data_IF_391460796284
#
_entry.id   IF_391460796284
#
_cell.length_a   1.000
_cell.length_b   1.000
_cell.length_c   1.000
_cell.angle_alpha   90.00
_cell.angle_beta   90.00
_cell.angle_gamma   90.00
#
_symmetry.space_group_name_H-M   'P 1'
#
loop_
_entity.id
_entity.type
_entity.pdbx_description
1 polymer ?
#
# COMPACT_ATOMS: atom_id res chain seq x y z
N UNK A 1 -9.50 -35.53 -82.77
CA UNK A 1 -8.09 -35.71 -81.93
C UNK A 1 -8.05 -34.75 -80.49
N UNK A 2 -8.35 -35.11 -79.72
CA UNK A 2 -7.93 -34.25 -78.82
C UNK A 2 -6.48 -34.38 -78.11
N UNK A 3 -5.75 -33.54 -78.08
CA UNK A 3 -4.44 -33.87 -77.08
C UNK A 3 -4.54 -33.37 -76.03
N UNK A 4 -4.42 -33.97 -74.66
CA UNK A 4 -4.59 -33.90 -73.74
C UNK A 4 -3.80 -33.66 -72.67
N UNK A 5 -3.59 -31.86 -72.10
CA UNK A 5 -3.15 -31.09 -71.11
C UNK A 5 -2.83 -32.54 -69.93
N UNK A 6 -0.99 -31.82 -69.51
CA UNK A 6 -0.40 -32.40 -68.35
C UNK A 6 0.46 -30.90 -68.02
N UNK A 7 -0.54 -30.26 -66.86
CA UNK A 7 -0.29 -28.98 -66.55
C UNK A 7 1.43 -28.67 -65.34
N UNK A 8 2.16 -27.76 -66.03
CA UNK A 8 3.34 -27.99 -65.51
C UNK A 8 3.42 -27.30 -63.64
N UNK A 9 2.24 -27.50 -63.15
CA UNK A 9 2.07 -26.66 -61.89
C UNK A 9 2.39 -27.44 -60.64
N UNK A 10 2.93 -29.08 -60.51
CA UNK A 10 2.81 -29.42 -59.88
C UNK A 10 4.02 -29.72 -59.00
N UNK A 11 5.07 -28.70 -59.61
CA UNK A 11 6.74 -28.87 -58.82
C UNK A 11 7.31 -27.72 -58.03
N UNK A 12 6.19 -26.93 -58.34
CA UNK A 12 6.28 -25.52 -57.51
C UNK A 12 5.95 -25.20 -56.00
N UNK A 13 5.15 -26.05 -55.79
CA UNK A 13 4.47 -26.07 -54.66
C UNK A 13 5.76 -26.56 -53.46
N UNK A 14 6.03 -27.38 -53.55
CA UNK A 14 6.94 -28.21 -52.36
C UNK A 14 8.08 -27.94 -51.86
N UNK A 15 8.79 -26.04 -52.13
CA UNK A 15 9.92 -25.42 -52.14
C UNK A 15 9.46 -24.26 -51.08
N UNK A 16 7.93 -23.79 -51.79
CA UNK A 16 8.19 -22.46 -50.57
C UNK A 16 7.29 -22.43 -49.59
N UNK A 17 6.78 -23.96 -49.09
CA UNK A 17 6.23 -24.06 -47.68
C UNK A 17 7.40 -24.67 -46.74
N UNK A 18 8.61 -24.83 -47.16
CA UNK A 18 9.59 -25.12 -46.19
C UNK A 18 10.12 -23.90 -45.47
N UNK A 19 10.48 -22.67 -46.60
CA UNK A 19 11.23 -21.65 -46.06
C UNK A 19 10.35 -20.56 -45.27
N UNK A 20 8.82 -20.56 -44.93
CA UNK A 20 8.13 -20.04 -44.16
C UNK A 20 7.95 -20.45 -42.65
N UNK A 21 8.48 -21.33 -42.37
CA UNK A 21 8.68 -22.08 -40.92
C UNK A 21 10.02 -21.78 -39.79
N UNK A 22 10.47 -21.64 -40.65
CA UNK A 22 11.90 -20.85 -40.10
C UNK A 22 12.17 -19.52 -39.62
N UNK A 23 11.04 -18.41 -40.08
CA UNK A 23 11.27 -17.00 -39.64
C UNK A 23 10.47 -16.53 -38.31
N UNK A 24 10.10 -17.45 -38.01
CA UNK A 24 9.18 -17.35 -36.65
C UNK A 24 10.03 -17.42 -35.82
N UNK A 25 11.33 -17.21 -35.35
CA UNK A 25 11.65 -17.48 -33.57
C UNK A 25 11.10 -17.58 -33.13
N UNK A 26 10.51 -18.88 -32.01
CA UNK A 26 9.89 -18.38 -30.93
C UNK A 26 10.74 -17.42 -30.34
N UNK A 27 10.29 -16.41 -29.88
CA UNK A 27 11.95 -15.59 -28.61
C UNK A 27 11.77 -16.10 -27.18
N UNK A 28 12.21 -16.95 -26.85
CA UNK A 28 12.43 -17.21 -25.24
C UNK A 28 12.00 -16.76 -24.78
N UNK A 29 10.67 -16.93 -23.66
CA UNK A 29 10.69 -15.93 -22.64
C UNK A 29 11.89 -15.86 -21.89
N UNK A 30 12.36 -14.76 -21.81
CA UNK A 30 13.16 -14.25 -20.67
C UNK A 30 12.54 -14.50 -19.45
N UNK A 31 13.35 -15.19 -18.58
CA UNK A 31 12.52 -15.53 -17.04
C UNK A 31 13.01 -13.87 -16.47
N UNK A 32 11.91 -13.56 -15.75
CA UNK A 32 12.08 -12.19 -15.01
C UNK A 32 12.79 -12.25 -13.96
N UNK A 33 13.91 -12.35 -13.52
CA UNK A 33 14.40 -12.55 -12.01
C UNK A 33 14.24 -11.44 -11.42
N UNK A 34 13.67 -12.05 -10.11
CA UNK A 34 12.91 -10.83 -8.73
C UNK A 34 14.43 -11.04 -7.50
N UNK A 35 14.65 -9.75 -7.25
CA UNK A 35 15.35 -9.44 -6.36
C UNK A 35 14.96 -8.99 -5.04
N UNK A 36 15.16 -9.57 -3.53
CA UNK A 36 14.54 -9.12 -2.55
C UNK A 36 15.04 -7.58 -2.16
N UNK A 37 14.38 -6.36 -1.88
CA UNK A 37 14.85 -5.09 -1.89
C UNK A 37 14.46 -4.75 -0.85
N UNK A 38 13.89 -5.20 0.10
CA UNK A 38 13.72 -5.33 1.54
C UNK A 38 12.91 -6.61 2.60
N UNK A 39 13.49 -6.93 3.95
CA UNK A 39 12.96 -7.88 4.28
C UNK A 39 13.16 -7.94 5.71
N UNK A 40 12.30 -8.69 6.36
CA UNK A 40 12.00 -8.53 7.96
C UNK A 40 11.21 -7.78 8.34
N UNK A 41 10.25 -7.02 7.45
CA UNK A 41 9.54 -6.07 7.98
C UNK A 41 8.51 -6.07 8.66
N UNK A 42 7.59 -5.64 9.77
CA UNK A 42 6.37 -5.72 10.05
C UNK A 42 5.40 -5.04 9.98
N UNK A 43 4.84 -5.92 9.54
CA UNK A 43 3.21 -5.81 8.87
C UNK A 43 2.75 -4.84 7.56
N UNK A 44 3.78 -4.53 7.24
CA UNK A 44 3.88 -3.76 5.44
C UNK A 44 2.59 -3.76 5.10
N UNK A 45 2.17 -2.12 4.71
CA UNK A 45 0.42 -1.47 4.09
C UNK A 45 0.99 -1.10 2.66
N UNK A 46 1.35 0.35 2.98
CA UNK A 46 1.93 1.09 2.09
C UNK A 46 3.36 1.60 1.30
N UNK A 47 3.88 1.53 0.55
CA UNK A 47 5.07 2.01 0.07
C UNK A 47 4.99 3.38 -0.98
N UNK A 48 5.97 4.10 -0.70
CA UNK A 48 6.25 4.91 -2.38
C UNK A 48 7.60 5.42 -2.55
N UNK A 49 8.42 6.10 -3.70
CA UNK A 49 9.01 6.32 -3.98
C UNK A 49 9.29 7.68 -3.74
N UNK A 50 10.67 8.30 -3.32
CA UNK A 50 10.90 9.87 -2.99
C UNK A 50 11.33 10.28 -4.26
N UNK A 51 10.93 11.61 -4.51
CA UNK A 51 11.92 12.20 -5.79
C UNK A 51 13.47 11.86 -5.87
N UNK A 52 14.07 11.28 -5.02
CA UNK A 52 15.70 11.12 -5.05
C UNK A 52 16.09 9.43 -5.36
N UNK A 53 14.67 8.92 -5.54
CA UNK A 53 15.00 7.80 -6.08
C UNK A 53 14.77 6.74 -4.49
N UNK A 54 14.95 6.75 -3.41
CA UNK A 54 14.65 6.15 -1.74
C UNK A 54 13.17 5.48 -1.95
N UNK A 55 12.99 4.21 -1.83
CA UNK A 55 11.76 3.65 -1.61
C UNK A 55 11.65 3.70 0.09
N UNK A 56 10.45 4.32 0.00
CA UNK A 56 9.92 4.44 1.63
C UNK A 56 8.45 3.49 1.71
N UNK A 57 8.49 2.49 2.87
CA UNK A 57 7.59 1.40 3.38
C UNK A 57 7.12 1.63 4.91
N UNK A 58 6.20 1.94 4.53
CA UNK A 58 5.02 1.81 6.13
C UNK A 58 5.08 0.26 7.11
N UNK A 59 5.26 0.54 7.84
CA UNK A 59 5.35 -0.43 8.78
C UNK A 59 4.03 -0.68 9.98
N UNK A 60 3.23 -1.16 10.21
CA UNK A 60 2.11 -1.35 11.19
C UNK A 60 2.80 -1.45 12.41
N UNK A 61 3.89 -2.64 12.68
CA UNK A 61 4.50 -2.89 13.53
C UNK A 61 3.50 -4.47 13.94
N UNK A 62 4.00 -4.68 15.22
CA UNK A 62 3.66 -5.72 15.56
C UNK A 62 2.63 -5.63 17.10
N UNK A 63 2.42 -4.77 17.12
CA UNK A 63 1.47 -4.35 18.51
C UNK A 63 2.42 -3.90 19.31
N UNK A 64 2.18 -4.34 20.92
CA UNK A 64 2.39 -4.58 22.30
C UNK A 64 2.42 -4.55 23.39
N UNK A 65 2.55 -4.41 24.55
CA UNK A 65 1.97 -4.47 25.91
C UNK A 65 1.68 -3.79 26.55
N UNK A 66 0.65 -2.56 25.28
CA UNK A 66 -0.80 -1.52 25.63
C UNK A 66 -2.02 -2.41 26.30
N UNK A 67 -3.09 -1.45 25.87
CA UNK A 67 -4.32 -2.15 26.04
C UNK A 67 -4.39 -3.14 25.08
N UNK A 68 -4.95 -3.78 25.24
CA UNK A 68 -5.55 -4.88 24.34
C UNK A 68 -7.21 -4.59 24.22
N UNK A 69 -7.87 -5.20 23.14
CA UNK A 69 -9.16 -5.08 22.35
C UNK A 69 -9.60 -6.44 22.47
N UNK A 70 -10.33 -7.33 21.97
CA UNK A 70 -10.90 -8.14 20.77
C UNK A 70 -10.57 -7.74 19.72
N UNK A 71 -9.92 -8.75 19.15
CA UNK A 71 -9.65 -9.11 17.35
C UNK A 71 -10.96 -8.97 16.36
N UNK A 72 -10.54 -7.97 15.82
CA UNK A 72 -11.45 -7.65 14.50
C UNK A 72 -12.10 -9.12 14.00
N UNK A 73 -11.05 -10.10 13.76
CA UNK A 73 -11.20 -11.19 12.70
C UNK A 73 -10.61 -12.60 13.41
N UNK A 74 -10.68 -12.52 14.97
CA UNK A 74 -10.47 -14.30 15.10
C UNK A 74 -10.71 -14.24 16.79
N UNK A 75 -11.54 -14.88 17.18
CA UNK A 75 -12.62 -14.87 18.13
C UNK A 75 -11.44 -15.73 18.87
N UNK A 76 -11.92 -15.63 20.45
CA UNK A 76 -10.76 -15.44 21.35
C UNK A 76 -9.22 -14.62 21.43
N UNK A 77 -8.43 -14.35 20.29
CA UNK A 77 -7.48 -13.40 20.51
C UNK A 77 -7.70 -12.03 20.42
N UNK A 78 -6.78 -11.46 20.84
CA UNK A 78 -7.10 -10.20 21.49
C UNK A 78 -5.94 -8.98 20.90
N UNK A 79 -6.15 -8.43 20.39
CA UNK A 79 -4.95 -7.31 19.33
C UNK A 79 -4.91 -6.12 20.68
N UNK A 80 -3.58 -5.94 20.82
CA UNK A 80 -2.81 -5.28 22.19
C UNK A 80 -1.98 -3.86 21.00
N UNK A 81 -1.77 -2.82 21.98
CA UNK A 81 -1.76 -1.37 21.27
C UNK A 81 -0.18 -1.20 22.05
N UNK A 82 0.52 -0.87 21.17
CA UNK A 82 2.12 -0.52 21.19
C UNK A 82 2.62 0.81 20.45
N UNK A 83 4.15 0.96 20.05
CA UNK A 83 4.57 1.66 19.26
C UNK A 83 5.31 1.17 18.78
N UNK A 84 5.11 0.71 18.07
CA UNK A 84 6.16 -0.83 17.33
C UNK A 84 5.91 -0.27 15.76
N UNK A 85 5.23 0.75 15.47
CA UNK A 85 5.00 1.32 14.04
C UNK A 85 5.87 1.63 13.47
N UNK A 86 6.56 1.96 12.14
CA UNK A 86 7.61 2.37 11.40
C UNK A 86 7.44 2.97 10.57
N UNK A 87 8.88 3.77 9.87
CA UNK A 87 8.66 3.68 8.31
C UNK A 87 10.45 3.47 7.71
N UNK A 88 10.56 2.52 6.99
CA UNK A 88 11.40 2.23 6.15
C UNK A 88 12.02 2.68 5.43
N UNK A 89 13.32 3.12 5.21
CA UNK A 89 13.83 3.82 4.06
C UNK A 89 15.04 2.23 3.50
N UNK A 90 14.64 2.18 1.81
CA UNK A 90 15.84 1.50 1.43
C UNK A 90 16.26 2.97 0.14
N UNK A 91 17.63 2.44 0.36
CA UNK A 91 18.53 3.93 -0.11
C UNK A 91 19.84 3.22 -0.42
N UNK A 92 20.04 2.62 -2.02
CA UNK A 92 21.54 2.63 -2.39
C UNK A 92 21.66 0.88 -1.77
N UNK A 93 20.74 0.22 -1.79
CA UNK A 93 20.65 -1.17 -1.16
C UNK A 93 20.74 -1.43 0.35
N UNK A 94 20.70 -0.09 0.84
CA UNK A 94 20.30 -0.57 2.19
C UNK A 94 19.40 -0.02 2.78
N UNK A 95 18.84 -0.75 3.80
CA UNK A 95 17.52 -0.62 4.19
C UNK A 95 17.71 -0.25 5.97
N UNK A 96 17.08 0.50 6.65
CA UNK A 96 16.80 1.15 7.73
C UNK A 96 15.55 1.76 8.37
N UNK A 97 15.16 1.62 9.16
CA UNK A 97 13.50 2.42 9.80
C UNK A 97 14.23 3.56 10.11
N UNK A 98 13.93 4.88 9.47
CA UNK A 98 13.94 6.67 9.37
C UNK A 98 12.91 7.03 10.68
N UNK A 99 11.77 5.95 11.05
CA UNK A 99 11.02 6.06 11.77
C UNK A 99 10.95 5.27 12.42
N UNK A 100 10.38 5.43 14.12
CA UNK A 100 10.25 4.38 15.12
C UNK A 100 9.04 5.01 16.01
N UNK A 101 8.80 3.76 16.85
CA UNK A 101 7.88 4.75 17.90
C UNK A 101 6.59 5.47 17.54
N UNK A 102 6.02 4.54 15.84
CA UNK A 102 4.83 5.51 15.68
C UNK A 102 3.68 4.29 16.72
N UNK A 103 2.37 4.67 16.31
CA UNK A 103 1.30 3.81 16.95
C UNK A 103 1.29 2.63 16.38
N UNK A 104 1.04 0.92 16.72
CA UNK A 104 0.66 -0.13 16.39
C UNK A 104 -0.18 -0.95 17.22
N UNK A 105 -1.44 -1.66 16.52
CA UNK A 105 -1.84 -2.49 17.44
C UNK A 105 -2.01 -4.00 16.68
N UNK A 106 -1.89 -5.00 17.29
CA UNK A 106 -1.97 -6.04 16.72
C UNK A 106 -1.99 -7.70 17.23
N UNK A 107 -2.74 -8.54 16.56
CA UNK A 107 -3.10 -9.37 17.23
C UNK A 107 -1.62 -10.32 18.08
N UNK A 108 -2.14 -10.80 19.02
CA UNK A 108 -1.41 -11.63 20.16
C UNK A 108 -1.67 -13.03 20.30
N UNK A 109 -0.70 -14.26 20.32
CA UNK A 109 0.63 -13.98 20.57
C UNK A 109 1.56 -13.25 19.31
N UNK A 110 1.28 -13.38 18.38
CA UNK A 110 2.14 -13.66 16.65
C UNK A 110 2.46 -12.38 16.28
N UNK A 111 1.94 -11.14 16.48
CA UNK A 111 2.04 -9.70 16.40
C UNK A 111 1.23 -9.47 14.61
N UNK A 112 0.62 -10.12 14.26
CA UNK A 112 -0.20 -10.39 12.77
C UNK A 112 -1.72 -9.08 12.99
N UNK A 113 -1.77 -9.06 11.33
CA UNK A 113 -3.06 -8.02 11.37
C UNK A 113 -2.57 -6.17 12.16
N UNK A 114 -1.45 -6.22 12.03
CA UNK A 114 -0.68 -5.01 12.63
C UNK A 114 -1.65 -4.03 11.83
N UNK A 115 -2.52 -2.85 13.00
CA UNK A 115 -2.83 -1.56 12.12
C UNK A 115 -1.80 -0.63 12.97
N UNK A 116 -1.62 0.58 12.03
CA UNK A 116 -0.64 1.57 12.42
C UNK A 116 -0.44 2.91 10.95
N UNK A 117 1.01 2.81 11.06
CA UNK A 117 1.18 3.51 9.66
C UNK A 117 0.45 2.94 8.05
N UNK A 118 -0.11 3.21 7.47
CA UNK A 118 -0.79 2.68 6.26
C UNK A 118 -0.20 2.60 4.98
N UNK A 119 0.23 4.51 5.45
CA UNK A 119 0.52 4.74 3.89
C UNK A 119 1.68 6.14 3.79
N UNK A 120 2.60 6.29 2.60
CA UNK A 120 2.99 7.32 2.43
C UNK A 120 3.38 7.79 1.02
N UNK A 121 3.25 9.30 1.00
CA UNK A 121 3.15 9.65 -0.40
C UNK A 121 4.37 11.08 -0.59
N UNK A 122 4.49 10.94 -1.69
CA UNK A 122 5.62 12.62 -1.27
C UNK A 122 4.78 13.38 -2.62
N UNK A 123 4.81 14.79 -2.48
CA UNK A 123 4.45 15.67 -3.32
C UNK A 123 5.10 16.10 -4.17
N UNK A 124 5.13 17.13 -5.07
CA UNK A 124 6.10 17.37 -6.44
C UNK A 124 7.42 17.73 -5.97
N UNK A 125 7.49 18.82 -4.69
CA UNK A 125 8.58 19.22 -3.79
C UNK A 125 9.29 18.08 -3.04
N UNK A 126 8.92 16.83 -3.17
CA UNK A 126 9.47 15.64 -1.85
C UNK A 126 8.56 16.12 -0.78
N UNK A 127 7.83 16.78 0.06
CA UNK A 127 7.36 16.49 0.91
C UNK A 127 6.71 15.71 1.35
N UNK A 128 7.48 14.88 2.32
CA UNK A 128 6.66 13.75 2.99
C UNK A 128 4.98 13.28 2.99
N UNK A 129 4.14 12.86 3.33
CA UNK A 129 3.38 12.99 4.04
C UNK A 129 2.82 11.38 4.34
N UNK A 130 2.77 11.11 5.71
CA UNK A 130 2.20 9.62 6.52
C UNK A 130 0.68 9.53 6.78
N UNK A 131 0.10 8.43 6.12
CA UNK A 131 -1.08 7.89 7.04
C UNK A 131 -0.77 7.20 7.91
N UNK A 132 -1.40 7.37 8.93
CA UNK A 132 -1.61 6.31 10.28
C UNK A 132 -3.32 6.85 10.32
N UNK A 133 -3.55 5.06 10.06
CA UNK A 133 -5.11 4.93 9.46
C UNK A 133 -5.77 4.18 10.82
N UNK A 134 -6.91 4.58 11.10
CA UNK A 134 -7.04 3.55 12.57
C UNK A 134 -8.63 2.55 12.16
N UNK A 135 -8.56 1.50 12.80
CA UNK A 135 -9.75 0.71 12.70
C UNK A 135 -10.67 0.91 13.95
N UNK A 136 -10.79 1.55 14.19
CA UNK A 136 -11.76 1.78 15.49
C UNK A 136 -12.30 2.98 15.51
N UNK A 137 -13.07 3.53 16.91
CA UNK A 137 -13.93 4.62 17.45
C UNK A 137 -13.12 5.69 17.79
N UNK A 138 -12.96 6.72 16.98
CA UNK A 138 -12.26 7.46 16.99
C UNK A 138 -12.34 8.55 18.84
N UNK A 139 -13.09 8.13 19.53
CA UNK A 139 -13.08 8.68 20.74
C UNK A 139 -12.79 7.87 21.85
N UNK A 140 -11.71 7.08 21.64
CA UNK A 140 -10.93 6.25 22.08
C UNK A 140 -9.57 6.27 22.07
N UNK A 141 -8.97 6.56 23.44
CA UNK A 141 -7.29 6.37 23.07
C UNK A 141 -6.82 6.03 23.59
N UNK A 142 -6.61 4.74 22.82
CA UNK A 142 -5.67 3.16 23.44
C UNK A 142 -4.14 3.56 23.92
N UNK A 143 -3.55 4.60 23.37
CA UNK A 143 -2.16 4.73 23.31
C UNK A 143 -1.80 6.10 23.89
N UNK A 144 -0.26 6.00 24.89
CA UNK A 144 0.20 6.51 25.23
C UNK A 144 -0.20 8.58 24.53
N UNK A 145 0.00 9.38 25.60
CA UNK A 145 -0.49 10.95 25.36
C UNK A 145 0.59 11.28 24.56
N UNK A 146 1.63 10.89 24.42
CA UNK A 146 2.86 10.98 23.88
C UNK A 146 3.12 10.57 21.99
N UNK A 147 2.09 9.67 22.15
CA UNK A 147 2.14 9.00 20.92
C UNK A 147 1.56 9.76 19.58
N UNK A 148 1.67 10.10 18.58
CA UNK A 148 0.98 10.63 17.15
C UNK A 148 -0.50 9.92 17.24
N UNK A 149 -1.88 10.64 17.27
CA UNK A 149 -3.32 10.29 17.18
C UNK A 149 -3.43 9.33 15.61
N UNK A 150 -4.38 8.52 16.11
CA UNK A 150 -4.88 8.09 14.68
C UNK A 150 -5.70 8.66 14.10
N UNK A 151 -5.92 7.83 13.01
CA UNK A 151 -6.91 8.59 11.51
C UNK A 151 -6.58 9.84 11.36
N UNK A 152 -4.71 10.36 11.19
CA UNK A 152 -5.10 11.16 10.89
C UNK A 152 -3.87 11.36 9.35
N UNK A 153 -3.65 12.37 8.89
CA UNK A 153 -2.64 12.40 8.07
C UNK A 153 -1.20 13.83 8.27
N UNK A 154 -0.25 13.52 8.61
CA UNK A 154 0.64 13.52 9.16
C UNK A 154 1.50 14.03 7.63
N UNK A 155 2.24 15.54 7.90
CA UNK A 155 3.36 16.01 6.98
C UNK A 155 4.73 15.51 8.23
N UNK A 156 5.40 15.23 7.52
CA UNK A 156 6.62 14.74 8.25
C UNK A 156 8.05 15.44 7.81
N UNK A 157 9.02 15.97 8.94
CA UNK A 157 10.28 15.96 8.77
C UNK A 157 11.35 14.60 8.87
N UNK A 158 11.70 13.85 7.64
CA UNK A 158 12.45 12.97 7.79
C UNK A 158 13.64 12.95 8.20
N UNK A 159 14.03 14.17 8.57
CA UNK A 159 15.68 14.52 8.92
C UNK A 159 15.49 14.43 10.83
N UNK A 160 14.42 14.70 11.23
CA UNK A 160 14.33 14.93 12.94
C UNK A 160 12.89 13.81 12.94
N UNK A 161 12.36 12.81 12.33
CA UNK A 161 11.11 11.77 12.95
C UNK A 161 10.12 12.95 12.89
N UNK A 162 10.01 14.29 12.92
CA UNK A 162 8.88 15.24 13.45
C UNK A 162 7.60 14.66 12.57
N UNK A 163 6.39 15.04 13.53
CA UNK A 163 5.40 14.68 12.93
C UNK A 163 4.55 15.95 12.82
N UNK A 164 3.65 16.44 11.83
CA UNK A 164 2.86 17.38 11.88
C UNK A 164 1.15 17.38 11.37
N UNK A 165 0.50 17.28 12.32
CA UNK A 165 -0.93 16.60 12.25
C UNK A 165 -1.48 17.82 10.66
N UNK A 166 -1.89 17.50 9.84
CA UNK A 166 -2.44 18.62 8.28
C UNK A 166 -3.86 18.11 8.70
N UNK A 167 -4.32 16.77 8.98
CA UNK A 167 -5.84 16.68 8.50
C UNK A 167 -6.05 15.50 9.17
N UNK A 168 -7.51 15.63 10.16
CA UNK A 168 -7.92 14.92 11.20
C UNK A 168 -9.21 14.23 10.23
N UNK A 169 -8.53 12.90 9.69
CA UNK A 169 -9.52 12.14 9.04
C UNK A 169 -10.88 11.56 10.11
N UNK A 170 -10.56 10.90 11.05
CA UNK A 170 -10.85 10.67 12.59
C UNK A 170 -11.76 11.12 12.62
N UNK A 171 -11.73 12.47 13.07
CA UNK A 171 -13.11 13.32 13.54
C UNK A 171 -13.05 14.18 12.03
N UNK A 172 -13.32 13.68 11.41
CA UNK A 172 -14.02 14.52 10.19
C UNK A 172 -15.17 13.37 9.66
N UNK A 173 -14.98 12.08 9.66
CA UNK A 173 -15.65 11.14 9.36
C UNK A 173 -16.78 10.55 10.62
N UNK A 174 -16.11 10.86 12.01
CA UNK A 174 -17.17 11.14 13.39
C UNK A 174 -18.63 12.10 13.15
N UNK A 175 -18.05 13.21 12.53
CA UNK A 175 -18.69 14.03 12.29
C UNK A 175 -19.71 14.22 10.95
N UNK A 176 -19.14 13.98 10.44
CA UNK A 176 -19.76 13.75 9.02
C UNK A 176 -20.69 12.80 8.21
N UNK A 177 -20.26 11.61 8.65
CA UNK A 177 -20.49 10.29 8.25
C UNK A 177 -20.20 9.88 6.69
N UNK A 178 -19.46 10.04 6.57
CA UNK A 178 -18.99 10.40 5.20
C UNK A 178 -19.56 9.53 3.80
N UNK A 179 -19.20 8.19 4.34
CA UNK A 179 -19.90 6.79 3.46
C UNK A 179 -21.08 6.42 4.04
N UNK A 180 -21.89 7.74 4.51
CA UNK A 180 -22.71 7.02 5.54
C UNK A 180 -23.51 5.98 5.90
N UNK A 181 -22.49 5.04 6.66
CA UNK A 181 -22.44 3.85 7.22
C UNK A 181 -22.27 4.05 8.72
N UNK A 182 -23.90 3.85 9.50
CA UNK A 182 -23.12 3.43 10.95
C UNK A 182 -22.70 2.47 11.58
N UNK A 183 -21.85 1.25 10.76
CA UNK A 183 -21.86 0.24 11.56
C UNK A 183 -20.34 -0.03 10.84
N UNK A 184 -19.47 0.01 11.66
CA UNK A 184 -18.30 -0.84 11.81
C UNK A 184 -18.69 -2.38 11.71
N UNK A 185 -19.37 -2.71 12.81
CA UNK A 185 -19.77 -4.30 13.39
C UNK A 185 -20.57 -3.98 13.81
N UNK A 186 -20.75 -5.25 14.84
CA UNK A 186 -21.93 -5.22 15.39
C UNK A 186 -22.62 -4.30 16.41
N UNK A 187 -21.78 -3.33 17.10
CA UNK A 187 -21.08 -2.62 18.07
C UNK A 187 -22.30 -1.19 17.73
N UNK A 188 -22.32 -0.69 16.64
CA UNK A 188 -22.49 0.95 15.98
C UNK A 188 -22.28 1.66 16.21
N UNK A 189 -21.10 1.52 16.25
CA UNK A 189 -20.22 2.35 16.27
C UNK A 189 -19.42 3.44 14.79
N UNK A 190 -19.61 4.51 14.47
CA UNK A 190 -18.79 5.30 13.34
C UNK A 190 -17.79 4.91 12.99
N UNK A 191 -16.71 4.69 12.57
CA UNK A 191 -15.49 4.01 12.73
C UNK A 191 -14.50 4.36 11.71
N UNK A 192 -13.33 5.01 11.72
CA UNK A 192 -12.96 5.79 10.68
C UNK A 192 -11.18 4.84 9.98
N UNK A 193 -11.12 4.81 8.64
CA UNK A 193 -10.27 3.78 8.51
C UNK A 193 -10.19 4.09 7.09
N UNK A 194 -8.97 5.23 7.60
CA UNK A 194 -7.78 6.04 6.43
C UNK A 194 -7.03 4.49 6.06
N UNK A 195 -7.31 3.54 4.77
CA UNK A 195 -6.33 3.11 4.25
C UNK A 195 -5.07 3.39 3.05
N UNK A 196 -5.87 4.65 2.44
CA UNK A 196 -4.28 5.11 1.32
C UNK A 196 -5.12 6.81 1.54
N UNK A 197 -4.05 7.26 0.77
CA UNK A 197 -3.94 8.58 -0.16
C UNK A 197 -3.40 9.09 -1.15
N UNK A 198 -3.68 9.58 -2.45
CA UNK A 198 -3.22 9.83 -3.30
C UNK A 198 -3.18 11.48 -3.49
N UNK A 199 -1.60 12.05 -3.55
CA UNK A 199 -1.72 13.27 -3.95
C UNK A 199 -1.80 13.64 -5.19
N UNK A 200 -2.25 14.59 -5.86
CA UNK A 200 -2.85 15.18 -6.97
C UNK A 200 -2.46 14.89 -8.26
N UNK A 201 -0.82 14.33 -7.84
CA UNK A 201 -0.12 13.70 -9.37
C UNK A 201 -0.20 12.74 -9.80
N UNK A 202 -0.50 11.79 -8.33
CA UNK A 202 -1.08 10.09 -8.91
C UNK A 202 -2.13 10.18 -9.33
N UNK A 203 -3.13 10.82 -9.53
CA UNK A 203 -4.37 11.24 -10.06
C UNK A 203 -4.24 11.35 -11.13
N UNK A 204 -3.82 12.42 -11.55
CA UNK A 204 -3.66 12.74 -12.78
C UNK A 204 -3.14 11.55 -13.81
N UNK A 205 -2.09 10.89 -14.08
CA UNK A 205 -1.41 9.70 -14.48
C UNK A 205 -2.71 9.07 -14.53
N UNK A 206 -4.10 8.68 -13.60
CA UNK A 206 -4.97 7.78 -13.89
C UNK A 206 -6.30 8.58 -14.52
N UNK A 207 -6.48 9.59 -14.63
CA UNK A 207 -7.45 10.41 -15.48
C UNK A 207 -8.09 11.61 -14.54
N UNK A 208 -7.55 12.46 -15.01
CA UNK A 208 -8.79 14.00 -15.15
C UNK A 208 -8.25 14.78 -14.09
N UNK A 209 -8.58 15.98 -14.25
CA UNK A 209 -8.38 17.01 -12.99
C UNK A 209 -8.78 17.09 -12.18
N UNK A 210 -8.77 17.35 -11.10
CA UNK A 210 -9.19 17.02 -9.44
C UNK A 210 -8.12 18.27 -8.67
N UNK A 211 -8.28 19.07 -8.26
CA UNK A 211 -7.79 20.23 -7.28
C UNK A 211 -7.64 19.39 -5.64
N UNK A 212 -7.18 18.50 -5.50
CA UNK A 212 -7.26 17.99 -3.86
C UNK A 212 -6.41 16.62 -3.54
N UNK A 213 -6.48 16.51 -2.20
CA UNK A 213 -5.82 15.14 -1.95
C UNK A 213 -7.00 14.07 -1.91
N UNK A 214 -7.13 13.20 -2.70
CA UNK A 214 -8.22 12.26 -2.30
C UNK A 214 -8.00 10.75 -1.69
N UNK A 215 -8.56 10.33 -0.74
CA UNK A 215 -8.15 9.07 0.27
C UNK A 215 -9.35 7.84 -0.43
N UNK A 216 -8.74 7.12 -0.14
CA UNK A 216 -9.66 5.77 -0.72
C UNK A 216 -9.96 5.26 1.13
N UNK A 217 -10.98 5.02 1.43
CA UNK A 217 -11.75 4.19 2.84
C UNK A 217 -11.94 3.13 2.15
N UNK A 218 -11.58 1.83 2.52
CA UNK A 218 -11.70 0.44 2.43
C UNK A 218 -13.03 0.51 3.74
N UNK A 219 -13.62 -1.04 2.83
CA UNK A 219 -15.24 -1.65 3.67
C UNK A 219 -14.14 -2.72 4.42
#
# INVERSE_FOLDING_TARGET
>A
MPLSLISKSALSFTFITVCLAVFFGIKPAKAVSFSVVADGLDNVRGLNFAPDGSLYITESGVGGDGRCIPGPSLEGLLSCAGTSGAVTRVKDGRQERVITGLPSIALRPNGSTGEGPQDIQFDRLGNPYLLIGYGGNPTISDFPKNSPSWGQLYKIDLKTGSLKSIADLAKYEFANNADGVDVLDVSGEIASNPYAFATKMDIINNHGDFTGISQKMNR
#
